data_IF_395304028240
#
_entry.id   IF_395304028240
#
_cell.length_a   1.000
_cell.length_b   1.000
_cell.length_c   1.000
_cell.angle_alpha   90.00
_cell.angle_beta   90.00
_cell.angle_gamma   90.00
#
_symmetry.space_group_name_H-M   'P 1'
#
loop_
_entity.id
_entity.type
_entity.pdbx_description
1 polymer ?
#
# COMPACT_ATOMS: atom_id res chain seq x y z
N UNK A 1 40.20 -8.91 12.82
CA UNK A 1 40.25 -8.77 11.31
C UNK A 1 38.37 -8.05 11.67
N UNK A 2 38.15 -6.95 10.57
CA UNK A 2 36.57 -6.64 10.82
C UNK A 2 35.83 -6.95 9.92
N UNK A 3 35.03 -7.84 10.10
CA UNK A 3 33.57 -7.98 9.12
C UNK A 3 33.37 -7.25 8.19
N UNK A 4 33.28 -7.04 6.88
CA UNK A 4 32.91 -5.84 5.99
C UNK A 4 31.27 -6.47 6.60
N UNK A 5 30.31 -5.66 6.44
CA UNK A 5 29.03 -5.43 6.60
C UNK A 5 29.08 -5.42 5.03
N UNK A 6 28.62 -6.60 4.47
CA UNK A 6 27.88 -6.65 3.05
C UNK A 6 26.52 -6.00 3.38
N UNK A 7 26.33 -4.82 2.75
CA UNK A 7 25.22 -4.28 2.56
C UNK A 7 23.97 -5.30 2.16
N UNK A 8 22.93 -5.63 2.81
CA UNK A 8 21.74 -6.17 2.01
C UNK A 8 21.44 -5.15 1.04
N UNK A 9 21.20 -5.86 0.15
CA UNK A 9 20.81 -4.75 -1.36
C UNK A 9 18.85 -5.03 -0.99
N UNK A 10 18.33 -3.70 -0.73
CA UNK A 10 17.60 -3.68 -0.02
C UNK A 10 16.57 -3.91 -1.48
N UNK A 11 16.16 -5.29 -2.13
CA UNK A 11 15.31 -5.24 -3.18
C UNK A 11 13.77 -5.28 -2.42
N UNK A 12 12.76 -4.89 -3.50
CA UNK A 12 11.38 -4.92 -3.13
C UNK A 12 11.32 -6.63 -3.49
N UNK A 13 9.58 -7.02 -2.62
CA UNK A 13 9.34 -8.06 -2.75
C UNK A 13 8.09 -8.36 -2.63
N UNK A 14 7.82 -7.65 -3.23
CA UNK A 14 5.92 -7.68 -4.02
C UNK A 14 6.06 -7.07 -5.26
N UNK A 15 5.42 -7.26 -6.32
CA UNK A 15 5.09 -6.72 -7.43
C UNK A 15 4.08 -7.02 -7.67
N UNK A 16 3.03 -6.23 -8.03
CA UNK A 16 1.41 -5.92 -8.01
C UNK A 16 1.40 -5.35 -9.41
N UNK A 17 0.55 -6.06 -9.92
CA UNK A 17 0.25 -5.56 -11.20
C UNK A 17 -1.22 -4.94 -11.28
N UNK A 18 -1.57 -3.71 -11.99
CA UNK A 18 -2.59 -2.91 -12.69
C UNK A 18 -3.28 -3.11 -13.52
N UNK A 19 -4.55 -2.73 -13.88
CA UNK A 19 -5.07 -2.91 -14.85
C UNK A 19 -4.66 -1.81 -15.42
N UNK A 20 -4.12 -1.55 -16.84
CA UNK A 20 -4.19 -0.47 -17.64
C UNK A 20 -5.05 0.26 -18.33
N UNK A 21 -5.16 1.10 -19.01
CA UNK A 21 -6.33 2.24 -19.41
C UNK A 21 -7.00 1.48 -20.41
N UNK A 22 -8.49 1.65 -21.01
CA UNK A 22 -9.04 0.37 -21.73
C UNK A 22 -8.61 1.30 -23.27
N UNK A 23 -7.99 0.61 -23.82
CA UNK A 23 -7.32 0.53 -24.91
C UNK A 23 -5.86 0.84 -25.42
N UNK A 24 -4.73 1.11 -23.95
CA UNK A 24 -3.28 1.10 -23.66
C UNK A 24 -3.37 -0.55 -23.85
N UNK A 25 -2.65 -1.08 -24.52
CA UNK A 25 -1.64 -3.18 -24.50
C UNK A 25 -1.14 -2.90 -22.82
N UNK A 26 -0.80 -2.08 -21.85
CA UNK A 26 -0.02 -1.95 -20.87
C UNK A 26 -0.29 -2.04 -19.74
N UNK A 27 -0.46 -3.27 -18.85
CA UNK A 27 -0.61 -3.02 -17.69
C UNK A 27 0.00 -2.96 -16.66
N UNK A 28 0.23 -2.05 -16.05
CA UNK A 28 1.21 -1.45 -15.19
C UNK A 28 1.75 -2.10 -14.18
N UNK A 29 3.03 -2.02 -13.70
CA UNK A 29 3.56 -3.10 -12.56
C UNK A 29 3.89 -1.96 -11.26
N UNK A 30 3.74 -2.38 -10.12
CA UNK A 30 4.34 -1.37 -9.16
C UNK A 30 5.41 -2.35 -8.15
N UNK A 31 6.62 -2.19 -7.74
CA UNK A 31 7.37 -2.63 -6.93
C UNK A 31 7.65 -2.25 -5.57
N UNK A 32 6.66 -3.10 -4.57
CA UNK A 32 6.51 -2.57 -3.18
C UNK A 32 7.82 -3.14 -2.37
N UNK A 33 8.04 -2.68 -1.11
CA UNK A 33 8.88 -2.96 -0.21
C UNK A 33 8.48 -3.61 1.18
N UNK A 34 9.21 -5.23 1.02
CA UNK A 34 8.27 -5.68 2.54
C UNK A 34 8.58 -5.09 3.61
N UNK A 35 7.72 -4.76 4.58
CA UNK A 35 7.99 -3.60 6.10
C UNK A 35 7.27 -4.78 7.47
N UNK A 36 7.15 -6.05 6.87
CA UNK A 36 6.27 -6.91 7.54
C UNK A 36 7.66 -6.97 9.59
N UNK A 37 8.79 -7.19 8.83
CA UNK A 37 10.31 -6.80 10.30
C UNK A 37 9.48 -5.80 10.68
N UNK A 38 9.63 -4.89 10.42
CA UNK A 38 9.71 -3.15 10.50
C UNK A 38 8.67 -3.20 11.57
N UNK A 39 7.06 -3.63 11.12
CA UNK A 39 5.98 -2.80 11.44
C UNK A 39 5.20 -3.98 11.99
N UNK A 40 5.98 -5.10 13.02
CA UNK A 40 5.29 -6.63 13.47
C UNK A 40 4.05 -6.44 14.15
N UNK A 41 2.94 -7.17 13.27
CA UNK A 41 1.79 -6.80 13.76
C UNK A 41 0.79 -5.87 13.61
N UNK A 42 0.98 -4.71 12.92
CA UNK A 42 0.72 -4.02 12.32
C UNK A 42 -0.85 -3.80 11.64
N UNK A 43 -1.71 -3.79 11.77
CA UNK A 43 -3.17 -4.19 11.09
C UNK A 43 -3.78 -2.85 11.03
N UNK A 44 -4.79 -2.12 10.02
CA UNK A 44 -5.29 -1.36 9.79
C UNK A 44 -7.01 -2.39 10.19
N UNK A 45 -7.97 -2.05 10.80
CA UNK A 45 -9.14 -2.46 11.22
C UNK A 45 -10.11 -1.89 9.96
N UNK A 46 -10.82 -3.16 10.25
CA UNK A 46 -12.02 -2.61 8.85
C UNK A 46 -12.87 -1.67 8.90
N UNK A 47 -13.23 -1.02 9.92
CA UNK A 47 -14.22 0.55 10.80
C UNK A 47 -12.70 1.59 9.51
N UNK A 48 -11.39 1.72 9.80
CA UNK A 48 -10.75 2.39 9.18
C UNK A 48 -10.50 2.15 7.54
N UNK A 49 -10.82 0.55 7.00
CA UNK A 49 -11.29 1.45 5.34
C UNK A 49 -12.68 1.70 4.85
N UNK A 50 -13.66 1.26 5.98
CA UNK A 50 -15.08 2.07 6.07
C UNK A 50 -14.66 3.53 5.90
N UNK A 51 -13.90 3.95 6.71
CA UNK A 51 -13.91 5.28 6.59
C UNK A 51 -13.56 6.27 5.72
N UNK A 52 -12.33 4.99 4.86
CA UNK A 52 -12.05 5.98 3.64
C UNK A 52 -13.23 5.97 2.58
N UNK A 53 -14.20 5.03 2.45
CA UNK A 53 -15.39 4.92 1.92
C UNK A 53 -16.34 5.89 2.02
N UNK A 54 -16.53 6.23 3.36
CA UNK A 54 -17.01 7.35 3.66
C UNK A 54 -16.58 8.60 3.24
N UNK A 55 -14.98 8.83 3.35
CA UNK A 55 -14.55 10.38 3.17
C UNK A 55 -14.56 10.25 1.43
N UNK A 56 -14.67 9.35 0.54
CA UNK A 56 -14.99 9.62 -0.77
C UNK A 56 -16.66 9.99 -1.29
N UNK A 57 -17.42 9.46 -0.43
CA UNK A 57 -18.82 10.85 -0.58
C UNK A 57 -18.79 11.75 -0.67
N UNK A 58 -17.69 12.74 0.20
CA UNK A 58 -17.85 13.84 0.61
C UNK A 58 -16.45 14.58 -0.08
N UNK A 59 -15.64 13.74 -0.16
CA UNK A 59 -14.85 14.50 -0.66
C UNK A 59 -14.09 14.14 -2.15
N UNK A 60 -13.83 15.04 -3.13
CA UNK A 60 -13.29 14.14 -4.14
C UNK A 60 -12.16 14.01 -4.87
N UNK A 61 -11.42 14.01 -4.02
CA UNK A 61 -9.82 13.40 -3.55
C UNK A 61 -10.21 12.18 -3.22
N UNK A 62 -11.02 11.71 -2.76
CA UNK A 62 -10.65 10.36 -2.70
C UNK A 62 -12.06 9.37 -3.10
N UNK A 63 -10.58 8.46 -3.86
CA UNK A 63 -11.58 7.89 -5.15
C UNK A 63 -11.03 5.96 -5.06
N UNK A 64 -11.94 4.61 -5.31
CA UNK A 64 -11.54 3.81 -4.86
C UNK A 64 -12.31 3.23 -6.45
N UNK A 65 -11.10 2.20 -7.28
CA UNK A 65 -11.02 1.69 -8.45
C UNK A 65 -10.64 0.16 -8.02
N UNK A 66 -10.78 -0.67 -9.15
CA UNK A 66 -11.01 -2.30 -8.87
C UNK A 66 -10.12 -2.40 -10.36
N UNK A 67 -9.00 -2.24 -9.84
CA UNK A 67 -7.78 -2.81 -10.92
C UNK A 67 -6.59 -3.58 -10.61
N UNK A 68 -6.59 -4.05 -9.55
CA UNK A 68 -5.68 -4.78 -9.05
C UNK A 68 -5.76 -6.57 -9.84
N UNK A 69 -4.91 -7.02 -10.51
CA UNK A 69 -5.19 -7.73 -11.21
C UNK A 69 -4.07 -8.97 -10.97
N UNK A 70 -2.72 -8.91 -10.19
CA UNK A 70 -1.89 -9.35 -9.96
C UNK A 70 -0.83 -9.25 -8.62
N UNK A 71 -0.81 -9.86 -8.10
CA UNK A 71 -0.23 -9.85 -6.70
C UNK A 71 0.93 -11.33 -6.74
N UNK A 72 2.35 -10.90 -6.56
CA UNK A 72 3.39 -11.76 -6.06
C UNK A 72 4.34 -11.18 -5.37
N UNK A 73 4.72 -11.92 -4.67
CA UNK A 73 5.61 -12.23 -3.35
C UNK A 73 6.66 -13.02 -4.23
N UNK A 74 7.68 -12.36 -3.77
CA UNK A 74 9.25 -12.66 -3.85
C UNK A 74 9.46 -13.94 -3.43
N UNK A 75 8.88 -14.37 -2.38
CA UNK A 75 8.56 -15.21 -1.18
C UNK A 75 7.67 -16.51 -1.24
N UNK A 76 6.86 -16.11 -1.15
CA UNK A 76 5.37 -17.24 -1.50
C UNK A 76 4.62 -16.92 -2.88
N UNK A 77 5.15 -16.65 -3.51
CA UNK A 77 4.48 -16.88 -5.26
C UNK A 77 3.52 -16.11 -5.25
N UNK A 78 2.88 -16.50 -6.47
CA UNK A 78 1.72 -15.90 -6.87
C UNK A 78 0.48 -16.00 -5.69
N UNK A 79 -0.02 -15.02 -5.52
CA UNK A 79 -0.83 -14.65 -4.59
C UNK A 79 -2.75 -14.06 -4.44
N UNK A 80 -2.40 -14.30 -5.87
CA UNK A 80 -3.66 -13.31 -6.86
C UNK A 80 -5.09 -13.41 -6.47
N UNK A 81 -5.18 -14.94 -5.43
CA UNK A 81 -6.55 -16.11 -5.22
C UNK A 81 -6.84 -15.22 -3.82
N UNK A 82 -5.94 -14.25 -3.07
CA UNK A 82 -6.81 -13.68 -2.23
C UNK A 82 -6.70 -12.50 -2.00
N UNK A 83 -7.61 -12.17 -1.55
CA UNK A 83 -8.11 -10.37 -1.42
C UNK A 83 -7.03 -9.50 -0.69
N UNK A 84 -6.33 -8.62 -1.63
CA UNK A 84 -5.60 -7.75 -1.01
C UNK A 84 -6.32 -6.32 -1.43
N UNK A 85 -5.82 -5.19 -1.24
CA UNK A 85 -5.54 -3.70 -0.98
C UNK A 85 -4.88 -2.54 -0.88
N UNK A 86 -4.79 -2.19 -2.32
CA UNK A 86 -3.14 -0.95 -1.96
C UNK A 86 -4.31 0.11 -1.71
N UNK A 87 -3.50 1.36 -1.38
CA UNK A 87 -3.88 2.86 -0.85
C UNK A 87 -2.93 3.56 -1.10
N UNK A 88 -3.03 4.31 -2.60
CA UNK A 88 -2.09 5.20 -2.49
C UNK A 88 -2.65 6.82 -2.29
N UNK A 89 -1.54 7.06 -1.30
CA UNK A 89 -2.11 8.88 -1.21
C UNK A 89 -1.08 9.89 -1.39
N UNK A 90 -0.98 10.67 -2.04
CA UNK A 90 -0.82 11.49 -3.15
C UNK A 90 -0.72 13.17 -2.23
N UNK A 91 -0.07 13.63 -1.33
CA UNK A 91 0.00 15.00 -0.75
C UNK A 91 0.39 16.49 -1.71
N UNK A 92 -0.14 17.31 -1.26
CA UNK A 92 -0.26 18.44 -2.34
C UNK A 92 1.08 19.24 -2.50
N UNK A 93 2.21 18.52 -2.47
CA UNK A 93 3.45 18.38 -3.18
C UNK A 93 3.90 17.77 -3.97
N UNK A 94 3.01 16.66 -4.23
CA UNK A 94 2.74 15.76 -5.01
C UNK A 94 4.24 14.49 -4.71
N UNK A 95 4.11 14.30 -3.21
CA UNK A 95 4.66 12.80 -2.78
C UNK A 95 3.92 11.81 -2.72
N UNK A 96 4.03 10.79 -3.90
CA UNK A 96 3.07 9.98 -3.57
C UNK A 96 3.77 8.44 -2.16
N UNK A 97 2.52 8.05 -1.75
CA UNK A 97 2.97 6.87 -0.27
C UNK A 97 2.04 5.86 -1.00
N UNK A 98 2.71 4.77 -0.71
CA UNK A 98 1.54 3.64 -1.18
C UNK A 98 1.75 2.55 0.24
N UNK A 99 0.49 1.92 0.33
CA UNK A 99 0.48 0.84 1.45
C UNK A 99 -0.29 -0.66 0.69
N UNK A 100 -0.02 -1.68 0.69
CA UNK A 100 -0.11 -3.07 0.60
C UNK A 100 -0.32 -3.67 1.86
N UNK A 101 -1.70 -4.05 1.55
CA UNK A 101 -2.76 -4.51 2.60
C UNK A 101 -3.34 -5.91 1.83
N UNK A 102 -3.37 -6.60 3.00
CA UNK A 102 -4.19 -7.90 2.75
C UNK A 102 -5.22 -8.39 3.71
N UNK A 103 -6.19 -9.04 3.52
CA UNK A 103 -7.04 -9.19 4.51
C UNK A 103 -6.76 -10.61 5.41
N UNK A 104 -7.16 -10.42 6.42
CA UNK A 104 -6.77 -11.47 7.34
C UNK A 104 -7.94 -11.90 8.28
N UNK A 105 -8.03 -13.31 7.81
CA UNK A 105 -9.33 -13.77 8.52
C UNK A 105 -10.69 -13.56 8.55
N UNK A 106 -11.28 -13.20 9.40
CA UNK A 106 -12.92 -12.68 9.00
C UNK A 106 -13.09 -11.42 8.64
N UNK A 107 -11.99 -10.27 7.75
CA UNK A 107 -12.46 -9.21 7.18
C UNK A 107 -12.25 -8.22 8.33
N UNK A 108 -12.22 -8.12 9.76
CA UNK A 108 -11.88 -7.42 10.64
C UNK A 108 -10.53 -6.98 10.67
N UNK A 109 -9.43 -7.54 10.38
CA UNK A 109 -8.29 -6.69 10.03
C UNK A 109 -7.23 -7.41 9.00
N UNK A 110 -6.70 -5.79 8.32
CA UNK A 110 -5.62 -5.40 7.07
C UNK A 110 -4.70 -5.59 7.74
N UNK A 111 -3.23 -7.07 7.67
CA UNK A 111 -2.38 -6.54 7.59
C UNK A 111 -1.31 -5.52 6.88
N UNK A 112 -0.53 -4.84 7.30
CA UNK A 112 0.21 -3.82 6.93
C UNK A 112 1.80 -5.20 6.06
N UNK A 113 1.65 -5.30 4.75
CA UNK A 113 2.61 -5.99 4.22
C UNK A 113 3.94 -5.40 3.49
N UNK A 114 3.41 -4.37 2.88
CA UNK A 114 4.68 -3.83 2.32
C UNK A 114 4.16 -2.34 1.97
N UNK A 115 5.06 -1.20 1.08
CA UNK A 115 5.01 0.01 1.09
C UNK A 115 5.83 0.64 0.03
N UNK A 116 5.41 1.65 -0.83
CA UNK A 116 6.37 2.80 -1.78
C UNK A 116 5.93 3.79 -1.42
N UNK A 117 7.35 4.64 -2.43
CA UNK A 117 8.32 4.33 -3.10
C UNK A 117 9.25 3.61 -1.76
N UNK A 118 10.45 3.53 -2.05
CA UNK A 118 11.92 2.93 -1.68
C UNK A 118 12.06 4.24 -0.47
N UNK A 119 11.78 5.96 -0.59
CA UNK A 119 11.72 6.67 0.04
C UNK A 119 11.05 6.59 1.46
N UNK A 120 9.59 5.98 1.51
CA UNK A 120 8.79 5.53 2.49
C UNK A 120 9.22 4.96 3.16
N UNK A 121 9.85 3.80 2.73
CA UNK A 121 10.21 2.58 2.92
C UNK A 121 11.58 2.98 4.15
N UNK A 122 12.60 3.32 4.04
CA UNK A 122 13.65 4.08 3.87
C UNK A 122 13.35 4.87 5.27
N UNK A 123 12.56 5.58 5.41
CA UNK A 123 12.11 6.61 6.29
C UNK A 123 11.12 5.92 7.60
N UNK A 124 10.31 4.72 7.13
CA UNK A 124 9.81 3.67 7.98
C UNK A 124 10.71 3.03 8.79
N UNK A 125 12.26 2.17 8.04
CA UNK A 125 12.81 1.90 9.19
C UNK A 125 13.17 2.57 9.94
N UNK A 126 13.75 3.91 9.86
CA UNK A 126 14.46 5.02 10.92
C UNK A 126 13.41 5.54 11.77
N UNK A 127 11.65 5.61 11.47
CA UNK A 127 10.92 6.22 12.37
C UNK A 127 9.58 5.86 11.68
N UNK A 128 9.27 4.45 12.57
CA UNK A 128 8.09 4.04 12.46
C UNK A 128 6.78 4.68 12.93
N UNK A 129 7.36 6.15 14.04
CA UNK A 129 5.84 6.91 14.01
C UNK A 129 5.40 8.02 12.62
N UNK A 130 6.21 8.13 11.95
CA UNK A 130 6.05 8.57 10.75
C UNK A 130 4.79 7.74 10.01
N UNK A 131 5.06 6.25 9.95
CA UNK A 131 4.06 5.64 9.45
C UNK A 131 2.61 5.66 9.87
N UNK A 132 2.46 6.07 11.34
CA UNK A 132 1.48 6.27 12.02
C UNK A 132 0.72 7.15 11.66
N UNK A 133 1.80 8.63 11.85
CA UNK A 133 1.01 9.88 11.26
C UNK A 133 0.60 9.99 9.94
N UNK A 134 0.90 9.28 8.59
CA UNK A 134 0.62 9.19 7.53
C UNK A 134 -1.04 8.54 7.44
N UNK A 135 -0.86 7.00 8.05
CA UNK A 135 -1.89 6.09 8.70
C UNK A 135 -3.29 7.13 9.08
N UNK A 136 -3.15 7.44 10.12
CA UNK A 136 -3.87 8.92 10.81
C UNK A 136 -4.35 10.06 9.86
N UNK A 137 -3.72 10.96 9.54
CA UNK A 137 -3.38 11.78 8.68
C UNK A 137 -4.45 11.67 7.15
N UNK A 138 -4.48 10.16 7.09
CA UNK A 138 -5.68 9.40 5.87
C UNK A 138 -6.80 9.77 6.07
N UNK A 139 -7.36 9.91 6.91
CA UNK A 139 -8.41 10.11 7.62
C UNK A 139 -9.05 10.85 8.11
N UNK A 140 -8.37 11.53 8.80
CA UNK A 140 -8.08 12.73 9.99
C UNK A 140 -8.02 13.81 9.22
N UNK A 141 -7.44 14.33 8.11
CA UNK A 141 -6.87 15.72 7.37
C UNK A 141 -7.12 15.32 5.77
N UNK A 142 -8.09 15.51 5.55
CA UNK A 142 -8.93 15.43 3.97
C UNK A 142 -7.90 15.94 3.13
N UNK A 143 -7.98 17.28 3.91
CA UNK A 143 -7.22 18.17 2.57
C UNK A 143 -5.85 18.48 2.64
N UNK A 144 -5.19 17.62 3.13
CA UNK A 144 -3.51 17.35 3.15
C UNK A 144 -3.52 16.76 1.93
N UNK A 145 -4.35 15.97 1.43
CA UNK A 145 -4.40 15.10 -0.17
C UNK A 145 -4.68 15.82 -1.19
N UNK A 146 -3.98 15.66 -1.92
CA UNK A 146 -4.19 16.10 -3.14
C UNK A 146 -5.14 14.97 -4.06
N UNK A 147 -4.61 13.59 -3.64
CA UNK A 147 -5.51 11.93 -4.10
C UNK A 147 -5.38 11.03 -2.82
N UNK A 148 -6.30 10.60 -2.98
CA UNK A 148 -6.11 9.30 -1.77
C UNK A 148 -7.10 8.34 -3.25
N UNK A 149 -6.40 7.44 -3.34
CA UNK A 149 -6.62 6.07 -4.20
C UNK A 149 -6.94 4.65 -3.38
N UNK A 150 -7.88 4.05 -3.29
CA UNK A 150 -7.92 2.68 -2.66
C UNK A 150 -8.46 2.15 -3.85
N UNK A 151 -7.16 0.87 -4.38
CA UNK A 151 -7.29 -0.24 -5.30
C UNK A 151 -7.88 -1.64 -4.96
N UNK A 152 -8.83 -2.21 -5.11
CA UNK A 152 -9.09 -3.30 -5.05
C UNK A 152 -9.48 -4.24 -6.11
N UNK A 153 -8.90 -5.37 -5.81
CA UNK A 153 -8.76 -6.68 -6.65
C UNK A 153 -10.10 -6.06 -8.01
N UNK A 154 -9.70 -6.93 -9.21
CA UNK A 154 -10.62 -6.54 -10.14
C UNK A 154 -11.48 -7.73 -9.65
N UNK A 155 -12.97 -7.90 -9.94
CA UNK A 155 -13.87 -9.08 -10.00
C UNK A 155 -13.82 -10.01 -11.07
N UNK A 156 -14.13 -11.09 -10.90
CA UNK A 156 -14.24 -12.05 -11.85
C UNK A 156 -15.25 -12.38 -11.81
#
# INVERSE_FOLDING_TARGET
MPRKATAKKTSPSWTITFEGEAGADDDYKVEFFDVTEEVEGLCLVSSYIDRIGDLQETNENYITTADLKYIKSNIQGDLSDRFFLVIFAENNESETVGLLLAEHGDGDKYPLLAVWPLKFYQTIKSDLEYLNQIIGRIVDDPEAWKKIEMILPVEE
#
